data_IF_565201720465
#
_entry.id   IF_565201720465
#
_cell.length_a   1.000
_cell.length_b   1.000
_cell.length_c   1.000
_cell.angle_alpha   90.00
_cell.angle_beta   90.00
_cell.angle_gamma   90.00
#
_symmetry.space_group_name_H-M   'P 1'
#
loop_
_entity.id
_entity.type
_entity.pdbx_description
1 polymer ?
#
# COMPACT_ATOMS: atom_id res chain seq x y z
N UNK A 1 -26.29 -73.94 -14.00
CA UNK A 1 -27.18 -72.72 -13.98
C UNK A 1 -26.66 -71.56 -12.98
N UNK A 2 -25.24 -71.34 -12.39
CA UNK A 2 -25.52 -71.05 -10.82
C UNK A 2 -24.24 -70.25 -10.84
N UNK A 3 -23.25 -70.22 -11.35
CA UNK A 3 -21.82 -69.73 -11.14
C UNK A 3 -21.68 -68.51 -12.44
N UNK A 4 -22.48 -68.26 -12.97
CA UNK A 4 -21.89 -67.30 -13.98
C UNK A 4 -22.47 -65.73 -13.20
N UNK A 5 -23.69 -65.58 -12.35
CA UNK A 5 -24.63 -64.75 -12.01
C UNK A 5 -23.14 -64.34 -10.30
N UNK A 6 -22.82 -65.06 -10.03
CA UNK A 6 -21.80 -64.55 -8.56
C UNK A 6 -20.48 -64.15 -9.35
N UNK A 7 -20.44 -64.27 -10.60
CA UNK A 7 -19.16 -63.18 -10.89
C UNK A 7 -19.35 -61.83 -11.75
N UNK A 8 -20.12 -61.79 -11.98
CA UNK A 8 -21.17 -60.46 -12.56
C UNK A 8 -21.54 -59.95 -10.68
N UNK A 9 -21.90 -60.02 -10.20
CA UNK A 9 -21.80 -59.16 -8.60
C UNK A 9 -20.41 -58.95 -7.80
N UNK A 10 -19.51 -59.83 -8.45
CA UNK A 10 -18.11 -59.84 -7.59
C UNK A 10 -17.61 -58.56 -8.91
N UNK A 11 -17.48 -58.58 -10.05
CA UNK A 11 -16.83 -57.58 -11.09
C UNK A 11 -17.67 -56.32 -10.44
N UNK A 12 -18.80 -55.92 -10.36
CA UNK A 12 -19.67 -54.84 -10.02
C UNK A 12 -19.28 -54.21 -8.66
N UNK A 13 -18.78 -54.86 -7.81
CA UNK A 13 -19.06 -54.78 -5.97
C UNK A 13 -16.62 -54.16 -6.27
N UNK A 14 -16.65 -54.68 -7.39
CA UNK A 14 -14.89 -54.09 -7.82
C UNK A 14 -15.02 -52.89 -8.36
N UNK A 15 -15.62 -52.56 -9.32
CA UNK A 15 -15.85 -51.24 -10.31
C UNK A 15 -16.58 -50.23 -9.06
N UNK A 16 -17.24 -50.43 -8.21
CA UNK A 16 -17.66 -49.54 -6.87
C UNK A 16 -16.56 -49.57 -6.42
N UNK A 17 -15.67 -50.22 -5.61
CA UNK A 17 -14.78 -50.00 -4.62
C UNK A 17 -13.69 -49.13 -5.77
N UNK A 18 -13.06 -49.13 -7.40
CA UNK A 18 -12.06 -48.59 -7.53
C UNK A 18 -12.68 -47.04 -8.01
N UNK A 19 -14.03 -47.16 -8.44
CA UNK A 19 -14.85 -45.83 -8.13
C UNK A 19 -14.71 -44.93 -6.90
N UNK A 20 -15.13 -45.59 -5.66
CA UNK A 20 -14.63 -45.14 -4.59
C UNK A 20 -13.57 -44.59 -4.17
N UNK A 21 -12.56 -45.28 -5.04
CA UNK A 21 -11.04 -44.82 -4.93
C UNK A 21 -10.88 -43.84 -5.44
N UNK A 22 -11.01 -43.71 -6.64
CA UNK A 22 -10.86 -42.62 -7.95
C UNK A 22 -11.38 -41.54 -7.46
N UNK A 23 -12.52 -41.37 -7.05
CA UNK A 23 -13.11 -40.05 -6.37
C UNK A 23 -12.52 -39.62 -4.86
N UNK A 24 -12.16 -40.98 -4.15
CA UNK A 24 -11.43 -40.19 -2.89
C UNK A 24 -9.97 -39.28 -3.47
N UNK A 25 -9.34 -39.70 -4.43
CA UNK A 25 -8.02 -39.47 -4.91
C UNK A 25 -8.65 -38.23 -5.58
N UNK A 26 -9.48 -37.89 -5.88
CA UNK A 26 -10.03 -36.39 -7.31
C UNK A 26 -10.27 -35.71 -5.86
N UNK A 27 -11.25 -35.90 -4.50
CA UNK A 27 -11.15 -35.05 -3.74
C UNK A 27 -10.11 -34.42 -3.05
N UNK A 28 -9.28 -35.21 -2.63
CA UNK A 28 -7.90 -35.35 -2.05
C UNK A 28 -6.75 -34.00 -2.61
N UNK A 29 -6.75 -34.29 -4.03
CA UNK A 29 -6.21 -33.15 -4.82
C UNK A 29 -6.87 -31.94 -4.73
N UNK A 30 -8.34 -32.22 -4.64
CA UNK A 30 -9.11 -31.01 -4.52
C UNK A 30 -9.47 -29.99 -3.71
N UNK A 31 -8.78 -30.88 -1.81
CA UNK A 31 -9.16 -30.67 -0.68
C UNK A 31 -7.32 -29.74 -0.72
N UNK A 32 -6.37 -29.96 -0.90
CA UNK A 32 -5.35 -29.92 -1.41
C UNK A 32 -5.05 -28.22 -2.08
N UNK A 33 -5.55 -28.39 -3.29
CA UNK A 33 -6.22 -26.54 -3.78
C UNK A 33 -6.59 -25.76 -3.48
N UNK A 34 -7.44 -26.06 -1.80
CA UNK A 34 -7.96 -25.26 -0.76
C UNK A 34 -6.96 -25.25 0.53
N UNK A 35 -6.46 -25.97 0.64
CA UNK A 35 -5.26 -25.13 1.99
C UNK A 35 -4.89 -24.11 1.42
N UNK A 36 -5.21 -23.43 2.57
CA UNK A 36 -4.99 -21.82 2.94
C UNK A 36 -3.58 -21.81 3.22
N UNK A 37 -2.94 -21.32 2.44
CA UNK A 37 -1.56 -21.64 2.30
C UNK A 37 -1.29 -20.27 2.45
N UNK A 38 -1.29 -19.92 4.04
CA UNK A 38 -0.59 -18.02 4.20
C UNK A 38 0.84 -18.23 3.09
N UNK A 39 1.10 -18.23 1.70
CA UNK A 39 1.92 -17.22 1.28
C UNK A 39 2.72 -16.18 2.56
N UNK A 40 3.79 -17.02 2.93
CA UNK A 40 4.40 -15.73 3.34
C UNK A 40 5.15 -15.17 2.94
N UNK A 41 5.05 -13.98 1.97
CA UNK A 41 6.13 -13.21 1.29
C UNK A 41 7.39 -13.67 1.87
N UNK A 42 8.62 -13.83 2.02
CA UNK A 42 9.78 -13.61 2.41
C UNK A 42 10.44 -12.51 1.78
N UNK A 43 10.16 -12.14 0.80
CA UNK A 43 10.97 -11.10 0.06
C UNK A 43 10.49 -9.90 -0.73
N UNK A 44 10.22 -9.06 -0.58
CA UNK A 44 9.65 -8.00 -1.45
C UNK A 44 9.84 -7.65 -2.95
N UNK A 45 9.84 -8.88 -3.36
CA UNK A 45 10.50 -8.75 -5.16
C UNK A 45 9.05 -8.28 -5.84
N UNK A 46 7.71 -7.79 -5.59
CA UNK A 46 6.92 -7.29 -6.33
C UNK A 46 7.36 -5.84 -6.44
N UNK A 47 7.44 -5.85 -8.14
CA UNK A 47 7.90 -4.43 -8.75
C UNK A 47 6.98 -3.38 -8.10
N UNK A 48 8.19 -2.46 -7.70
CA UNK A 48 7.80 -1.08 -7.27
C UNK A 48 6.76 -0.10 -8.15
N UNK A 49 5.69 0.37 -8.32
CA UNK A 49 4.56 0.97 -9.42
C UNK A 49 5.23 2.31 -8.90
N UNK A 50 4.81 2.78 -9.62
CA UNK A 50 5.30 4.72 -10.06
C UNK A 50 3.72 5.49 -9.93
N UNK A 51 3.23 6.44 -8.69
CA UNK A 51 2.23 7.02 -8.80
C UNK A 51 2.52 8.57 -8.53
N UNK A 52 2.03 9.22 -9.65
CA UNK A 52 1.77 10.90 -9.97
C UNK A 52 0.30 11.14 -9.40
N UNK A 53 0.43 11.48 -8.34
CA UNK A 53 -0.74 12.86 -7.55
C UNK A 53 -0.68 14.49 -7.79
N UNK A 54 -1.66 14.72 -8.62
CA UNK A 54 -1.65 15.96 -8.66
C UNK A 54 -2.47 17.26 -7.42
N UNK A 55 -1.36 17.84 -6.36
CA UNK A 55 -1.86 18.49 -5.11
C UNK A 55 -3.22 19.60 -5.34
N UNK A 56 -3.25 20.29 -6.76
CA UNK A 56 -3.92 21.45 -6.99
C UNK A 56 -5.25 21.14 -6.12
N UNK A 57 -5.93 22.25 -5.41
CA UNK A 57 -6.85 22.31 -4.97
C UNK A 57 -7.46 21.02 -3.53
N UNK A 58 -6.29 20.34 -3.45
CA UNK A 58 -6.59 19.23 -2.85
C UNK A 58 -6.65 19.76 -1.18
N UNK A 59 -7.21 18.58 -0.48
CA UNK A 59 -7.05 19.34 1.50
C UNK A 59 -6.05 18.34 1.79
N UNK A 60 -4.57 18.99 2.15
CA UNK A 60 -3.90 18.45 2.71
C UNK A 60 -3.88 16.90 3.60
N UNK A 61 -4.98 16.83 4.61
CA UNK A 61 -4.95 15.48 5.27
C UNK A 61 -5.67 14.69 5.16
N UNK A 62 -6.34 14.65 3.91
CA UNK A 62 -6.83 13.42 2.69
C UNK A 62 -5.96 13.24 1.62
N UNK A 63 -5.05 14.44 1.04
CA UNK A 63 -3.83 13.93 -0.11
C UNK A 63 -2.90 13.06 1.11
N UNK A 64 -2.37 13.51 2.34
CA UNK A 64 -1.35 12.51 3.18
C UNK A 64 -2.05 11.46 3.81
N UNK A 65 -3.18 11.16 3.81
CA UNK A 65 -3.48 9.67 4.50
C UNK A 65 -3.60 9.05 3.23
N UNK A 66 -3.86 9.60 1.51
CA UNK A 66 -3.74 8.96 0.53
C UNK A 66 -2.57 8.07 0.22
N UNK A 67 -1.59 9.21 0.49
CA UNK A 67 0.15 8.90 -0.23
C UNK A 67 0.22 8.04 0.82
N UNK A 68 0.15 8.37 2.14
CA UNK A 68 0.50 7.38 3.55
C UNK A 68 -0.02 6.10 2.52
N UNK A 69 -0.92 5.63 2.73
CA UNK A 69 -1.87 4.27 2.10
C UNK A 69 -0.63 3.82 1.26
N UNK A 70 -0.43 4.12 0.21
CA UNK A 70 0.17 3.86 -1.17
C UNK A 70 1.67 3.37 -0.87
N UNK A 71 2.34 4.75 0.12
CA UNK A 71 3.51 4.30 0.59
C UNK A 71 4.03 3.09 2.18
N UNK A 72 2.75 2.88 2.29
CA UNK A 72 3.02 1.55 3.13
C UNK A 72 2.62 0.44 2.51
N UNK A 73 1.63 0.67 0.97
CA UNK A 73 1.12 -0.60 0.30
C UNK A 73 -0.14 -1.10 1.12
N UNK A 74 -0.68 -0.35 1.59
CA UNK A 74 -2.01 -1.11 2.45
C UNK A 74 -3.22 -1.50 0.94
N UNK A 75 -3.05 -0.92 0.33
CA UNK A 75 -3.65 -0.90 -1.31
C UNK A 75 -3.50 -2.50 -1.75
N UNK A 76 -2.54 -3.17 -1.39
CA UNK A 76 -2.07 -4.24 -2.12
C UNK A 76 -2.63 -5.54 -1.08
N UNK A 77 -2.82 -6.39 -1.83
CA UNK A 77 -3.59 -7.76 -1.07
C UNK A 77 -1.89 -8.40 -0.24
N UNK A 78 -1.31 -8.10 -0.85
CA UNK A 78 0.24 -8.82 -0.05
C UNK A 78 0.51 -7.79 0.81
N UNK A 79 0.17 -6.77 1.23
CA UNK A 79 0.30 -5.93 2.26
C UNK A 79 0.60 -6.38 4.01
N UNK A 80 1.99 -6.59 4.07
CA UNK A 80 2.08 -6.92 5.36
C UNK A 80 3.28 -5.75 5.94
N UNK A 81 2.86 -5.77 6.93
CA UNK A 81 3.17 -4.87 8.57
C UNK A 81 5.25 -4.84 8.81
N UNK A 82 5.81 -5.52 8.64
CA UNK A 82 6.95 -6.25 8.53
C UNK A 82 8.07 -5.43 7.07
N UNK A 83 7.38 -5.85 5.97
CA UNK A 83 8.13 -5.18 5.22
C UNK A 83 7.12 -4.07 4.57
N UNK A 84 8.26 -3.29 3.65
CA UNK A 84 7.94 -2.58 2.69
C UNK A 84 7.67 -2.92 1.35
N UNK A 85 6.32 -3.29 1.31
CA UNK A 85 5.71 -3.77 -0.48
C UNK A 85 4.77 -2.30 -0.56
N UNK A 86 5.25 -1.09 0.06
CA UNK A 86 4.67 0.19 -0.83
C UNK A 86 5.55 0.52 -2.08
N UNK A 87 4.85 1.45 -2.86
CA UNK A 87 5.13 1.60 -4.10
C UNK A 87 5.61 3.92 -3.79
N UNK A 88 6.11 4.30 -4.76
CA UNK A 88 6.94 5.21 -4.99
C UNK A 88 6.00 6.17 -5.54
N UNK A 89 5.53 7.33 -5.02
CA UNK A 89 4.65 8.29 -5.16
C UNK A 89 5.42 9.52 -5.15
N UNK A 90 5.08 10.63 -6.18
CA UNK A 90 5.10 11.67 -7.18
C UNK A 90 4.37 12.88 -6.64
N UNK A 91 4.10 13.57 -6.28
CA UNK A 91 3.43 14.51 -5.72
C UNK A 91 3.71 16.28 -6.56
N UNK A 92 2.94 16.62 -7.71
CA UNK A 92 3.10 17.65 -8.25
C UNK A 92 2.20 18.97 -7.97
N UNK A 93 2.54 20.12 -7.81
CA UNK A 93 1.89 21.25 -7.53
C UNK A 93 1.55 21.58 -5.76
N UNK A 94 2.67 21.21 -5.04
CA UNK A 94 2.77 21.23 -3.71
C UNK A 94 2.52 22.80 -2.99
N UNK A 95 2.31 23.89 -4.07
CA UNK A 95 2.01 25.36 -3.49
C UNK A 95 0.37 25.57 -3.61
N UNK A 96 -0.39 24.88 -4.34
CA UNK A 96 -1.50 25.39 -4.24
C UNK A 96 -2.27 24.38 -3.88
N UNK A 97 -2.03 23.28 -2.51
CA UNK A 97 -2.55 23.13 -1.12
C UNK A 97 -3.87 23.35 -0.92
N UNK A 98 -4.89 23.09 -0.66
CA UNK A 98 -5.66 23.77 0.29
C UNK A 98 -5.69 23.22 2.16
N UNK A 99 -6.03 23.76 2.21
CA UNK A 99 -7.00 23.62 3.87
C UNK A 99 -7.80 24.14 4.40
N UNK A 100 -9.09 23.35 4.80
CA UNK A 100 -9.97 23.93 5.42
C UNK A 100 -10.19 25.11 6.69
N UNK A 101 -11.00 25.50 6.43
CA UNK A 101 -11.28 26.59 7.72
C UNK A 101 -10.14 27.50 7.52
N UNK A 102 -9.91 28.15 9.29
CA UNK A 102 -8.54 29.13 9.59
C UNK A 102 -7.26 28.65 9.62
N UNK A 103 -7.36 27.38 8.98
CA UNK A 103 -6.11 27.14 9.23
C UNK A 103 -5.33 27.39 9.12
N UNK A 104 -4.63 27.97 8.43
CA UNK A 104 -3.98 28.69 7.44
C UNK A 104 -3.54 29.86 8.50
N UNK A 105 -4.42 30.32 9.15
CA UNK A 105 -3.41 31.04 10.37
C UNK A 105 -3.33 30.61 11.78
N UNK A 106 -4.49 29.50 11.45
CA UNK A 106 -4.48 28.72 13.32
C UNK A 106 -2.69 27.90 13.48
N UNK A 107 -2.93 26.65 12.21
CA UNK A 107 -2.20 25.62 12.28
C UNK A 107 -0.54 26.08 12.51
N UNK A 108 0.11 25.51 13.31
CA UNK A 108 1.54 25.49 14.19
C UNK A 108 2.47 24.41 13.74
N UNK A 109 3.22 24.58 13.49
CA UNK A 109 4.48 23.63 13.11
C UNK A 109 5.68 24.43 13.99
N UNK A 110 5.77 23.04 14.94
CA UNK A 110 6.62 23.21 16.25
C UNK A 110 8.15 22.87 15.51
N UNK A 111 9.22 23.05 15.47
CA UNK A 111 9.84 22.75 15.56
C UNK A 111 11.37 23.58 16.99
N UNK A 112 12.02 22.32 17.47
CA UNK A 112 13.29 22.27 18.33
C UNK A 112 14.68 22.16 18.29
N UNK A 113 15.41 23.30 18.85
CA UNK A 113 17.11 23.35 18.25
C UNK A 113 17.45 22.51 19.38
N UNK A 114 16.97 22.01 20.17
CA UNK A 114 17.81 21.27 20.85
C UNK A 114 18.35 21.72 22.58
N UNK A 115 18.04 22.89 22.20
CA UNK A 115 18.56 24.12 23.18
C UNK A 115 17.60 24.38 24.30
N UNK A 116 18.02 25.17 25.38
CA UNK A 116 16.85 25.56 26.49
C UNK A 116 16.60 26.88 25.65
N UNK A 117 15.21 27.22 25.26
CA UNK A 117 14.85 28.20 24.06
C UNK A 117 14.68 27.95 23.40
N UNK A 118 15.08 26.96 22.39
CA UNK A 118 15.22 26.48 21.17
C UNK A 118 14.16 26.72 20.58
N UNK A 119 12.48 26.22 21.35
CA UNK A 119 11.50 26.07 20.43
C UNK A 119 11.28 27.17 19.66
N UNK A 120 10.91 26.72 18.08
CA UNK A 120 10.20 27.62 16.87
C UNK A 120 9.19 26.74 16.17
N UNK A 121 8.17 27.71 16.33
CA UNK A 121 6.87 27.81 15.56
C UNK A 121 6.71 28.76 14.45
N UNK A 122 6.42 28.39 13.66
CA UNK A 122 5.83 28.90 12.24
C UNK A 122 4.89 28.27 11.71
N UNK A 123 3.73 29.28 11.63
CA UNK A 123 2.44 29.18 10.77
C UNK A 123 2.04 28.64 9.67
N UNK A 124 1.00 28.04 9.54
CA UNK A 124 1.05 27.28 8.04
C UNK A 124 1.46 28.03 7.13
N UNK A 125 0.84 29.35 6.60
CA UNK A 125 0.80 30.44 5.44
C UNK A 125 2.03 30.58 5.67
N UNK A 126 2.82 30.83 6.88
CA UNK A 126 4.81 31.22 5.97
C UNK A 126 5.39 30.51 6.29
N UNK A 127 4.98 28.72 6.79
CA UNK A 127 5.77 27.72 5.78
C UNK A 127 5.52 27.28 4.13
N UNK A 128 3.98 27.40 4.20
CA UNK A 128 3.79 27.21 2.65
C UNK A 128 4.46 28.60 1.29
N UNK A 129 4.91 29.39 1.97
CA UNK A 129 5.59 30.78 1.59
C UNK A 129 7.15 29.70 1.03
N UNK A 130 7.85 29.58 2.70
CA UNK A 130 8.87 29.47 2.35
C UNK A 130 9.26 28.12 1.86
N UNK A 131 8.80 27.08 2.21
CA UNK A 131 8.94 25.55 1.79
C UNK A 131 7.35 25.12 1.35
N UNK A 132 7.18 24.94 0.41
CA UNK A 132 5.27 24.02 0.10
C UNK A 132 5.53 23.25 0.51
N UNK A 133 6.77 22.16 0.06
CA UNK A 133 7.29 20.96 -0.11
C UNK A 133 6.83 20.47 1.02
N UNK A 134 7.28 21.53 2.36
CA UNK A 134 7.80 20.90 3.75
C UNK A 134 6.26 20.79 4.61
N UNK A 135 5.17 21.10 3.83
CA UNK A 135 3.73 20.81 4.50
C UNK A 135 3.09 19.11 3.97
N UNK A 136 3.30 18.96 2.71
CA UNK A 136 2.50 17.52 2.46
C UNK A 136 4.26 16.76 3.15
N UNK A 137 5.24 16.89 3.19
CA UNK A 137 6.06 15.92 3.63
C UNK A 137 5.92 15.78 5.18
N UNK A 138 5.80 17.02 6.30
CA UNK A 138 5.70 16.65 7.59
C UNK A 138 4.60 15.92 7.63
N UNK A 139 3.61 16.81 6.99
CA UNK A 139 1.96 15.38 6.91
C UNK A 139 2.31 14.14 6.72
N UNK A 140 3.16 13.79 5.44
CA UNK A 140 2.85 12.70 5.50
C UNK A 140 3.60 11.52 6.30
N UNK A 141 5.00 12.12 6.79
CA UNK A 141 5.74 11.83 7.99
C UNK A 141 4.92 11.57 9.18
N UNK A 142 4.34 12.46 9.59
CA UNK A 142 3.79 12.28 10.59
C UNK A 142 2.37 10.96 10.77
N UNK A 143 2.28 9.97 9.38
CA UNK A 143 1.04 9.27 9.40
C UNK A 143 1.80 8.15 9.24
N UNK A 144 3.39 8.12 8.75
CA UNK A 144 3.87 6.67 8.66
C UNK A 144 4.49 6.39 9.83
N UNK A 145 4.60 5.37 9.77
CA UNK A 145 5.46 4.25 11.24
C UNK A 145 7.21 5.12 11.89
N UNK A 146 7.26 4.92 12.78
CA UNK A 146 8.53 5.96 13.35
C UNK A 146 9.31 5.19 13.82
N UNK A 147 9.90 4.24 12.51
CA UNK A 147 10.82 3.37 12.67
C UNK A 147 11.64 2.93 10.92
N UNK A 148 12.49 2.60 11.37
CA UNK A 148 13.44 2.44 10.36
C UNK A 148 12.91 2.08 8.84
N UNK A 149 11.53 0.80 9.27
CA UNK A 149 10.71 0.75 7.88
C UNK A 149 10.42 2.10 7.31
N UNK A 150 9.54 2.74 8.14
CA UNK A 150 8.95 3.86 7.89
C UNK A 150 10.13 4.77 7.23
N UNK A 151 10.67 4.99 7.68
CA UNK A 151 12.05 6.03 7.04
C UNK A 151 12.64 5.49 5.64
N UNK A 152 12.07 4.12 5.48
CA UNK A 152 12.53 3.76 4.41
C UNK A 152 11.30 4.25 3.57
N UNK A 153 10.33 3.87 3.62
CA UNK A 153 8.74 4.14 2.88
C UNK A 153 8.78 5.95 3.10
N UNK A 154 9.39 6.54 3.59
CA UNK A 154 8.88 7.97 3.33
C UNK A 154 10.25 8.42 1.94
N UNK A 155 11.55 7.68 2.11
CA UNK A 155 12.10 7.61 0.99
C UNK A 155 11.43 7.85 -0.31
N UNK A 156 10.63 7.13 -0.92
CA UNK A 156 10.12 6.93 -1.82
C UNK A 156 8.94 7.90 -2.29
N UNK A 157 9.05 8.76 -1.25
CA UNK A 157 7.96 10.20 -1.47
C UNK A 157 9.00 11.43 -2.31
N UNK A 158 8.68 11.54 -3.51
CA UNK A 158 8.96 12.59 -4.14
C UNK A 158 7.84 13.82 -4.28
N UNK A 159 8.21 15.13 -3.77
CA UNK A 159 7.17 16.27 -3.64
C UNK A 159 7.49 17.57 -4.83
N UNK A 160 7.06 18.09 -5.57
CA UNK A 160 7.63 19.02 -6.25
C UNK A 160 6.46 20.19 -5.83
N UNK A 161 7.24 21.41 -6.32
CA UNK A 161 6.42 22.66 -6.26
C UNK A 161 5.41 23.04 -6.99
N UNK A 162 6.03 22.47 -8.54
CA UNK A 162 5.72 22.78 -10.03
C UNK A 162 4.75 21.82 -10.71
N UNK A 163 4.58 21.53 -11.47
CA UNK A 163 3.81 20.96 -12.94
C UNK A 163 5.12 20.07 -13.23
N UNK A 164 6.22 20.00 -12.72
CA UNK A 164 7.21 19.27 -13.95
C UNK A 164 8.13 18.42 -12.86
N UNK A 165 8.59 17.31 -13.46
CA UNK A 165 8.73 16.42 -12.44
C UNK A 165 9.91 15.53 -13.28
N UNK A 166 11.54 15.24 -12.60
CA UNK A 166 12.03 14.38 -13.11
C UNK A 166 12.02 13.32 -13.67
N UNK A 167 10.92 12.26 -13.03
CA UNK A 167 11.20 11.11 -13.08
C UNK A 167 10.13 10.60 -14.03
N UNK A 168 9.66 10.86 -15.46
CA UNK A 168 8.85 10.82 -16.60
C UNK A 168 9.36 9.22 -17.31
N UNK A 169 10.75 9.08 -16.95
CA UNK A 169 11.43 7.87 -17.40
C UNK A 169 10.98 6.76 -16.83
N UNK A 170 9.96 6.63 -15.68
CA UNK A 170 9.28 5.67 -14.43
C UNK A 170 8.31 5.27 -14.99
N UNK A 171 7.39 6.25 -16.39
CA UNK A 171 6.04 6.17 -16.33
C UNK A 171 5.24 6.24 -15.75
N UNK A 172 4.94 7.24 -15.08
CA UNK A 172 4.55 7.12 -13.65
C UNK A 172 2.68 6.71 -14.07
N UNK A 173 1.62 6.45 -13.50
CA UNK A 173 0.27 6.19 -13.36
C UNK A 173 -0.14 7.56 -12.25
N UNK A 174 -1.02 8.28 -13.21
CA UNK A 174 -1.85 9.37 -12.49
C UNK A 174 -3.01 8.68 -11.71
N UNK A 175 -2.88 9.14 -10.65
CA UNK A 175 -4.00 8.96 -9.32
C UNK A 175 -4.69 10.32 -8.91
N UNK A 176 -5.90 10.31 -9.47
CA UNK A 176 -6.75 11.26 -8.63
C UNK A 176 -7.88 10.66 -7.31
N UNK A 177 -7.53 11.47 -6.57
CA UNK A 177 -8.08 11.40 -5.49
C UNK A 177 -9.30 12.28 -5.13
N UNK A 178 -10.03 11.54 -4.44
CA UNK A 178 -12.12 12.01 -4.68
C UNK A 178 -12.25 12.40 -2.88
#
# INVERSE_FOLDING_TARGET
>A
IGLSTNIKYFQKSLDLQTKKLSLRSQNSEQVDQLSYRTEFILTPNEKKEWFLIDATNQTLGRLCTKVASILMGKHKPTFTPNLDAGDCVIIINSDKISLTGNKWNDKEYIRHTGHPGGQRLIKAKDLNVKKPIALIETGVKGMLPKSKLGNAMYKKLHVYQGAEHPHSAQMPKTITIK
#
